data_IF_333539428273
#
_entry.id   IF_333539428273
#
_cell.length_a   1.000
_cell.length_b   1.000
_cell.length_c   1.000
_cell.angle_alpha   90.00
_cell.angle_beta   90.00
_cell.angle_gamma   90.00
#
_symmetry.space_group_name_H-M   'P 1'
#
loop_
_entity.id
_entity.type
_entity.pdbx_description
1 polymer ?
#
# COMPACT_ATOMS: atom_id res chain seq x y z
N UNK A 1 21.42 -5.42 -1.53
CA UNK A 1 21.23 -4.68 -2.35
C UNK A 1 22.37 -3.56 -2.36
N UNK A 2 22.07 -2.62 -1.10
CA UNK A 2 23.26 -1.64 -0.50
C UNK A 2 22.61 -0.29 -0.50
N UNK A 3 21.08 -0.14 -1.00
CA UNK A 3 20.53 1.26 -1.00
C UNK A 3 20.10 1.33 0.11
N UNK A 4 20.65 2.14 1.06
CA UNK A 4 20.13 2.11 2.42
C UNK A 4 19.32 3.57 2.87
N UNK A 5 20.12 4.65 1.69
CA UNK A 5 18.85 5.88 0.99
C UNK A 5 17.51 5.76 1.08
N UNK A 6 17.39 4.76 -0.12
CA UNK A 6 16.17 3.79 -0.22
C UNK A 6 15.19 3.53 0.45
N UNK A 7 16.06 2.57 1.59
CA UNK A 7 15.45 1.51 2.39
C UNK A 7 14.65 2.76 3.60
N UNK A 8 15.40 3.81 3.64
CA UNK A 8 14.85 4.68 4.87
C UNK A 8 13.77 5.64 3.60
N UNK A 9 13.72 5.74 3.05
CA UNK A 9 12.90 6.42 1.79
C UNK A 9 11.51 5.45 2.40
N UNK A 10 11.94 4.59 1.79
CA UNK A 10 10.41 3.42 2.03
C UNK A 10 10.28 3.12 3.11
N UNK A 11 10.69 3.13 4.51
CA UNK A 11 10.33 3.38 5.75
C UNK A 11 9.62 4.41 6.49
N UNK A 12 10.09 5.34 5.70
CA UNK A 12 9.45 6.55 5.77
C UNK A 12 8.09 6.90 5.15
N UNK A 13 7.74 6.73 4.28
CA UNK A 13 6.73 6.42 3.25
C UNK A 13 5.54 5.44 3.87
N UNK A 14 6.31 4.33 3.96
CA UNK A 14 5.51 3.45 4.84
C UNK A 14 4.99 3.49 6.19
N UNK A 15 5.40 4.25 6.67
CA UNK A 15 4.87 4.93 8.14
C UNK A 15 3.60 5.53 8.02
N UNK A 16 3.22 6.27 7.12
CA UNK A 16 2.35 7.08 7.10
C UNK A 16 1.14 6.18 6.41
N UNK A 17 1.31 5.01 5.16
CA UNK A 17 0.26 4.25 4.87
C UNK A 17 -0.25 2.64 5.60
N UNK A 18 1.24 2.75 6.10
CA UNK A 18 0.74 1.42 7.17
C UNK A 18 -0.02 1.50 8.51
N UNK A 19 0.43 3.29 9.19
CA UNK A 19 -0.55 3.66 10.27
C UNK A 19 -2.15 4.01 9.61
N UNK A 20 -2.31 4.63 8.71
CA UNK A 20 -3.32 4.67 8.03
C UNK A 20 -3.99 3.86 8.22
N UNK A 21 -3.45 2.55 7.82
CA UNK A 21 -4.40 1.36 7.45
C UNK A 21 -4.33 -0.04 8.69
N UNK A 22 -3.27 0.37 9.36
CA UNK A 22 -4.02 -0.53 11.08
C UNK A 22 -5.65 0.49 11.68
N UNK A 23 -5.06 2.09 11.50
CA UNK A 23 -6.16 2.79 12.42
C UNK A 23 -7.31 3.02 11.85
N UNK A 24 -7.50 2.45 10.31
CA UNK A 24 -8.27 2.13 9.87
C UNK A 24 -9.01 1.11 9.88
N UNK A 25 -8.34 -0.12 10.16
CA UNK A 25 -8.55 -1.21 10.40
C UNK A 25 -9.27 -1.41 12.25
N UNK A 26 -8.52 -0.83 13.21
CA UNK A 26 -9.34 -0.06 14.00
C UNK A 26 -10.62 0.31 13.94
N UNK A 27 -10.71 1.11 13.20
CA UNK A 27 -12.36 2.25 12.97
C UNK A 27 -13.24 1.13 12.68
N UNK A 28 -12.76 0.20 11.10
CA UNK A 28 -13.70 -0.73 10.85
C UNK A 28 -14.05 -1.65 12.15
N UNK A 29 -13.02 -2.23 13.28
CA UNK A 29 -13.37 -3.01 13.98
C UNK A 29 -14.43 -2.30 15.36
N UNK A 30 -14.04 -1.39 15.58
CA UNK A 30 -14.72 -0.67 16.00
C UNK A 30 -16.66 -0.62 16.21
N UNK A 31 -16.71 0.19 14.57
CA UNK A 31 -18.30 -0.21 14.41
C UNK A 31 -18.59 -1.71 13.96
N UNK A 32 -17.76 -2.83 14.06
CA UNK A 32 -18.20 -4.09 14.16
C UNK A 32 -18.36 -4.45 15.90
N UNK A 33 -18.45 -3.43 16.86
CA UNK A 33 -18.36 -4.21 18.23
C UNK A 33 -17.26 -5.12 18.60
N UNK A 34 -16.15 -4.60 17.87
CA UNK A 34 -14.88 -5.58 18.22
C UNK A 34 -15.00 -7.31 17.54
N UNK A 35 -15.45 -6.95 16.20
CA UNK A 35 -15.87 -8.32 15.38
C UNK A 35 -14.15 -8.04 14.44
N UNK A 36 -13.27 -9.12 14.20
CA UNK A 36 -12.30 -8.60 13.74
C UNK A 36 -12.02 -10.22 12.35
N UNK A 37 -13.23 -10.96 12.18
CA UNK A 37 -13.21 -11.77 11.75
C UNK A 37 -13.50 -11.24 10.05
N UNK A 38 -13.01 -11.17 9.13
CA UNK A 38 -13.70 -10.38 7.91
C UNK A 38 -14.65 -11.21 7.16
N UNK A 39 -14.51 -12.26 7.38
CA UNK A 39 -16.25 -13.26 7.27
C UNK A 39 -17.57 -12.77 7.65
N UNK A 40 -17.43 -11.94 8.78
CA UNK A 40 -18.70 -11.30 9.33
C UNK A 40 -18.37 -9.66 8.89
N UNK A 41 -18.10 -9.84 7.94
CA UNK A 41 -17.52 -8.20 7.68
C UNK A 41 -18.22 -8.02 6.19
N UNK A 42 -18.47 -6.90 5.64
CA UNK A 42 -19.28 -6.56 4.28
C UNK A 42 -20.32 -5.76 4.49
N UNK A 43 -20.23 -5.08 2.92
CA UNK A 43 -21.43 -3.95 2.31
C UNK A 43 -21.35 -2.66 3.73
N UNK A 44 -20.51 -2.21 4.32
CA UNK A 44 -20.64 -1.50 5.37
C UNK A 44 -20.10 0.40 4.55
N UNK A 45 -19.60 0.49 3.54
CA UNK A 45 -19.39 1.04 2.29
C UNK A 45 -19.60 2.75 2.52
N UNK A 46 -21.69 2.42 2.98
CA UNK A 46 -22.24 3.63 2.51
C UNK A 46 -22.56 4.10 4.62
N UNK A 47 -22.25 3.18 5.26
CA UNK A 47 -22.49 3.56 6.57
C UNK A 47 -20.92 4.16 6.95
N UNK A 48 -20.11 3.83 6.43
CA UNK A 48 -18.43 4.23 7.06
C UNK A 48 -17.85 5.02 5.83
N UNK A 49 -18.33 6.32 5.55
CA UNK A 49 -17.81 6.69 4.56
C UNK A 49 -16.36 7.27 4.38
N UNK A 50 -16.26 8.03 5.80
CA UNK A 50 -14.69 8.34 6.14
C UNK A 50 -13.63 7.18 5.99
N UNK A 51 -14.15 6.07 7.12
CA UNK A 51 -13.37 4.85 7.07
C UNK A 51 -13.03 4.31 6.03
N UNK A 52 -13.84 3.99 4.62
CA UNK A 52 -13.80 3.44 3.68
C UNK A 52 -13.15 4.53 3.00
N UNK A 53 -12.67 5.98 2.53
CA UNK A 53 -11.89 6.41 1.88
C UNK A 53 -10.80 6.49 2.63
N UNK A 54 -10.30 6.34 3.61
CA UNK A 54 -9.24 6.33 4.24
C UNK A 54 -8.45 4.72 4.16
N UNK A 55 -9.27 3.75 4.17
CA UNK A 55 -9.14 2.37 3.82
C UNK A 55 -8.68 2.37 2.09
N UNK A 56 -9.39 2.88 1.48
CA UNK A 56 -9.38 3.15 0.17
C UNK A 56 -7.71 3.26 -0.50
N UNK A 57 -7.22 4.43 -0.03
CA UNK A 57 -6.39 5.28 -0.05
C UNK A 57 -5.03 4.66 0.66
N UNK A 58 -5.35 4.22 1.92
CA UNK A 58 -3.92 3.43 2.53
C UNK A 58 -3.98 2.18 1.48
N UNK A 59 -4.97 1.67 0.76
CA UNK A 59 -4.93 0.60 0.12
C UNK A 59 -4.07 0.84 -1.09
N UNK A 60 -4.61 1.52 -1.53
CA UNK A 60 -3.84 2.04 -3.13
C UNK A 60 -2.11 2.81 -2.95
N UNK A 61 -2.33 3.29 -1.69
CA UNK A 61 -0.99 3.52 -1.40
C UNK A 61 -0.01 2.67 -0.88
N UNK A 62 -0.07 1.48 -0.52
CA UNK A 62 0.50 0.38 -0.30
C UNK A 62 0.74 -0.21 -0.92
N UNK A 63 -0.05 -0.68 -2.56
CA UNK A 63 -0.05 -1.68 -3.78
C UNK A 63 1.29 -1.10 -4.44
N UNK A 64 0.77 0.73 -4.14
CA UNK A 64 1.82 1.22 -5.14
C UNK A 64 1.02 1.97 -6.08
N UNK A 65 -0.22 2.28 -6.15
CA UNK A 65 -0.61 2.69 -7.62
C UNK A 65 -0.13 3.96 -7.46
N UNK A 66 -0.23 4.44 -9.14
CA UNK A 66 0.63 5.92 -9.47
C UNK A 66 0.53 7.06 -8.74
N UNK A 67 1.34 7.69 -8.84
CA UNK A 67 1.43 8.81 -7.98
C UNK A 67 1.16 9.52 -6.23
N UNK A 68 0.93 8.06 -5.67
CA UNK A 68 0.92 7.86 -4.19
C UNK A 68 2.29 7.30 -3.58
N UNK A 69 2.29 7.88 -2.37
CA UNK A 69 3.51 7.40 -1.48
C UNK A 69 4.62 6.27 -2.01
N UNK A 70 3.55 5.55 -1.81
CA UNK A 70 4.11 4.09 -2.26
C UNK A 70 4.76 3.58 -3.37
N UNK A 71 4.31 4.51 -4.82
CA UNK A 71 4.78 4.13 -5.82
C UNK A 71 6.47 4.72 -6.13
N UNK A 72 6.46 5.51 -5.62
CA UNK A 72 7.56 6.47 -5.72
C UNK A 72 8.82 5.43 -5.07
N UNK A 73 8.23 5.02 -3.73
CA UNK A 73 9.40 4.58 -2.75
C UNK A 73 9.78 2.86 -2.98
N UNK A 74 8.49 1.83 -3.10
CA UNK A 74 8.69 0.73 -3.95
C UNK A 74 9.17 0.35 -4.61
N UNK A 75 8.74 0.89 -5.78
CA UNK A 75 9.20 1.17 -7.32
C UNK A 75 10.41 1.53 -6.96
N UNK A 76 11.31 2.17 -6.04
CA UNK A 76 12.87 2.74 -6.33
C UNK A 76 13.41 1.37 -5.53
N UNK A 77 12.91 0.96 -4.82
CA UNK A 77 13.42 -0.56 -4.04
C UNK A 77 13.90 -1.34 -5.22
N UNK A 78 13.09 -1.65 -6.10
CA UNK A 78 12.96 -3.29 -7.08
C UNK A 78 13.95 -2.49 -8.37
N UNK A 79 14.12 -0.91 -8.78
CA UNK A 79 14.35 -0.65 -9.76
C UNK A 79 16.01 -0.63 -9.30
N UNK A 80 16.22 0.15 -7.78
CA UNK A 80 18.04 0.05 -7.42
C UNK A 80 18.47 -1.88 -7.26
N UNK A 81 17.90 -2.95 -7.09
CA UNK A 81 17.66 -3.73 -7.15
C UNK A 81 17.80 -4.61 -8.70
N UNK A 82 17.28 -3.96 -9.63
CA UNK A 82 18.19 -3.84 -11.16
C UNK A 82 18.97 -3.58 -11.12
N UNK A 83 19.64 -2.20 -11.45
CA UNK A 83 20.53 -1.47 -11.57
C UNK A 83 21.94 -2.08 -10.76
N UNK A 84 21.44 -2.85 -10.08
CA UNK A 84 22.51 -3.63 -8.85
C UNK A 84 23.38 -4.29 -10.26
N UNK A 85 22.91 -4.63 -11.44
CA UNK A 85 23.18 -5.68 -12.86
C UNK A 85 23.86 -6.88 -11.80
N UNK A 86 23.68 -7.70 -11.14
CA UNK A 86 24.13 -9.09 -10.56
C UNK A 86 23.13 -9.56 -10.69
N UNK A 87 23.45 -11.39 -10.16
CA UNK A 87 22.25 -12.40 -10.68
C UNK A 87 21.71 -12.10 -9.35
N UNK A 88 22.04 -11.48 -8.13
CA UNK A 88 21.50 -11.38 -6.66
C UNK A 88 20.84 -9.95 -6.99
N UNK A 89 20.74 -9.12 -7.77
CA UNK A 89 20.21 -7.69 -8.09
C UNK A 89 18.88 -8.55 -9.00
N UNK A 90 19.17 -8.68 -9.76
CA UNK A 90 18.19 -9.57 -10.76
C UNK A 90 17.19 -10.38 -10.13
N UNK A 91 17.58 -11.45 -9.22
CA UNK A 91 16.90 -11.97 -8.41
C UNK A 91 15.87 -11.17 -7.54
N UNK A 92 16.40 -10.43 -6.81
CA UNK A 92 15.75 -9.89 -6.01
C UNK A 92 14.81 -8.56 -6.44
N UNK A 93 15.36 -8.18 -7.89
CA UNK A 93 14.20 -7.35 -8.49
C UNK A 93 12.72 -8.27 -8.62
N UNK A 94 13.11 -9.20 -9.53
CA UNK A 94 12.15 -10.79 -10.12
C UNK A 94 11.59 -10.52 -9.02
N UNK A 95 11.86 -11.35 -7.68
CA UNK A 95 10.71 -11.49 -6.67
C UNK A 95 10.25 -10.18 -5.59
N UNK A 96 10.16 -8.49 -6.19
CA UNK A 96 10.24 -7.46 -5.89
C UNK A 96 8.96 -7.43 -6.42
N UNK A 97 9.26 -7.71 -7.54
CA UNK A 97 7.30 -7.63 -8.42
C UNK A 97 6.87 -8.85 -8.17
N UNK A 98 7.30 -9.73 -8.12
CA UNK A 98 6.14 -10.56 -7.72
C UNK A 98 5.31 -10.39 -6.58
N UNK A 99 6.34 -10.18 -5.43
CA UNK A 99 5.87 -9.46 -4.05
C UNK A 99 4.84 -8.51 -3.98
N UNK A 100 4.81 -7.58 -5.00
CA UNK A 100 4.77 -6.46 -5.30
C UNK A 100 2.88 -6.65 -5.65
N UNK A 101 2.83 -8.09 -6.94
CA UNK A 101 1.61 -8.31 -6.82
C UNK A 101 0.56 -8.72 -6.25
N UNK A 102 1.32 -9.83 -5.24
CA UNK A 102 0.92 -10.28 -4.48
C UNK A 102 0.25 -9.72 -3.64
N UNK A 103 1.24 -8.32 -3.04
CA UNK A 103 0.64 -7.43 -1.82
C UNK A 103 -0.65 -7.01 -2.26
N UNK A 104 -0.55 -6.34 -3.54
CA UNK A 104 -1.82 -5.73 -4.04
C UNK A 104 -2.95 -6.69 -4.28
N UNK A 105 -3.16 -8.05 -4.17
CA UNK A 105 -4.05 -9.14 -4.41
C UNK A 105 -4.25 -8.96 -2.73
N UNK A 106 -4.00 -9.43 -1.96
CA UNK A 106 -4.08 -9.16 -0.53
C UNK A 106 -4.85 -8.42 -0.06
N UNK A 107 -4.12 -7.27 -0.44
CA UNK A 107 -5.05 -5.53 -0.22
C UNK A 107 -5.81 -5.86 -0.25
N UNK A 108 -6.44 -6.20 -1.39
CA UNK A 108 -7.82 -5.53 -2.62
C UNK A 108 -8.52 -6.74 -1.77
N UNK A 109 -8.06 -7.75 -1.66
CA UNK A 109 -8.74 -8.79 -0.71
C UNK A 109 -9.72 -8.63 0.80
N UNK A 110 -8.62 -7.62 1.20
CA UNK A 110 -9.18 -6.95 2.50
C UNK A 110 -10.04 -6.30 2.78
N UNK A 111 -10.02 -5.08 1.47
CA UNK A 111 -10.63 -3.70 1.20
C UNK A 111 -12.27 -4.45 0.51
N UNK A 112 -12.42 -5.10 -0.03
CA UNK A 112 -13.37 -5.49 -1.04
C UNK A 112 -13.86 -6.69 -0.28
N UNK A 113 -13.68 -7.14 0.97
CA UNK A 113 -14.78 -8.44 1.78
C UNK A 113 -14.70 -7.47 3.03
N UNK A 114 -14.02 -6.26 3.64
CA UNK A 114 -14.64 -5.14 4.52
C UNK A 114 -15.81 -4.58 4.51
N UNK A 115 -15.72 -4.05 3.21
CA UNK A 115 -16.51 -2.73 2.79
C UNK A 115 -17.08 -3.11 1.41
N UNK A 116 -17.36 -3.98 0.70
CA UNK A 116 -18.06 -4.58 -0.39
C UNK A 116 -18.76 -6.10 -0.45
N UNK A 117 -19.47 -6.51 -1.52
CA UNK A 117 -20.48 -7.65 -1.11
C UNK A 117 -21.46 -7.39 0.23
N UNK A 118 -21.91 -8.63 0.06
CA UNK A 118 -23.31 -8.72 0.86
C UNK A 118 -22.45 -8.08 2.51
N UNK A 119 -24.05 -7.62 2.88
CA UNK A 119 -23.77 -7.69 4.79
C UNK A 119 -23.64 -8.83 5.33
N UNK A 120 -22.45 -9.51 6.12
CA UNK A 120 -22.32 -11.05 6.62
C UNK A 120 -22.91 -11.07 8.35
N UNK A 121 -22.38 -9.74 9.13
CA UNK A 121 -23.07 -10.48 10.72
C UNK A 121 -24.03 -10.67 10.78
N UNK A 122 -24.27 -11.13 11.58
CA UNK A 122 -25.27 -12.27 11.83
C UNK A 122 -26.18 -11.28 13.22
N UNK A 123 -24.73 -10.56 13.96
CA UNK A 123 -24.86 -10.47 15.58
C UNK A 123 -25.64 -9.17 15.52
N UNK A 124 -24.73 -8.22 14.69
CA UNK A 124 -25.08 -6.67 14.91
C UNK A 124 -25.79 -6.12 13.28
N UNK A 125 -26.85 -5.79 13.67
CA UNK A 125 -27.89 -5.40 12.53
C UNK A 125 -26.77 -4.03 11.88
N UNK A 126 -26.82 -3.85 10.96
CA UNK A 126 -26.28 -3.04 9.58
C UNK A 126 -26.66 -1.57 10.31
N UNK A 127 -27.72 -1.26 10.96
CA UNK A 127 -28.24 0.08 11.23
C UNK A 127 -27.86 0.50 12.44
N UNK A 128 -27.32 -0.64 13.09
CA UNK A 128 -26.28 0.04 14.51
C UNK A 128 -24.11 0.02 14.07
N UNK A 129 -23.94 -0.12 13.18
CA UNK A 129 -22.75 -0.30 12.42
C UNK A 129 -23.04 1.61 12.03
N UNK A 130 -21.92 2.23 12.48
CA UNK A 130 -22.06 3.80 12.43
C UNK A 130 -20.14 4.18 12.06
N UNK A 131 -19.96 5.09 11.33
CA UNK A 131 -18.76 5.96 11.51
C UNK A 131 -18.09 6.32 13.23
N UNK A 132 -17.04 6.10 12.89
CA UNK A 132 -15.86 6.19 13.86
C UNK A 132 -16.02 8.11 14.72
N UNK A 133 -16.06 7.66 15.64
CA UNK A 133 -15.34 9.51 16.25
C UNK A 133 -14.73 10.03 16.19
N UNK A 134 -14.95 11.34 15.91
CA UNK A 134 -13.88 12.24 15.44
C UNK A 134 -12.81 12.11 15.65
N UNK A 135 -11.89 11.62 17.17
CA UNK A 135 -10.98 11.49 18.20
C UNK A 135 -10.00 10.22 17.41
N UNK A 136 -10.91 9.31 16.70
CA UNK A 136 -10.35 8.13 15.89
C UNK A 136 -10.20 8.71 14.46
N UNK A 137 -10.95 9.86 13.53
CA UNK A 137 -10.79 10.07 11.97
C UNK A 137 -9.55 11.08 11.99
N UNK A 138 -9.13 11.51 13.10
CA UNK A 138 -8.18 12.97 12.98
C UNK A 138 -7.08 12.61 12.91
N UNK A 139 -6.67 11.32 13.36
CA UNK A 139 -5.17 11.06 12.82
C UNK A 139 -5.66 10.05 11.69
N UNK A 140 -6.25 9.77 11.51
CA UNK A 140 -5.97 9.29 9.89
C UNK A 140 -6.01 10.08 8.78
N UNK A 141 -6.61 11.19 8.59
CA UNK A 141 -6.36 13.04 8.19
C UNK A 141 -5.04 12.95 7.80
N UNK A 142 -4.48 13.09 8.81
CA UNK A 142 -2.97 13.42 9.15
C UNK A 142 -1.97 12.54 8.45
N UNK A 143 -2.27 11.01 8.38
CA UNK A 143 -1.92 9.98 7.24
C UNK A 143 -2.09 9.97 6.05
N UNK A 144 -3.93 10.23 6.35
CA UNK A 144 -3.99 10.35 4.55
C UNK A 144 -3.04 11.18 3.75
N UNK A 145 -2.76 12.27 4.21
CA UNK A 145 -1.97 13.68 3.86
C UNK A 145 -0.95 12.89 3.48
N UNK A 146 0.15 12.33 4.15
CA UNK A 146 1.35 11.92 4.52
C UNK A 146 1.04 10.57 3.48
N UNK A 147 0.46 9.90 3.28
CA UNK A 147 0.25 8.79 2.20
C UNK A 147 -0.17 9.08 0.66
N UNK A 148 -0.48 10.27 0.66
CA UNK A 148 -0.58 10.99 -0.68
C UNK A 148 0.48 11.53 -0.89
N UNK A 149 1.45 12.70 0.01
CA UNK A 149 2.23 13.19 -0.44
C UNK A 149 3.73 13.08 -0.39
N UNK A 150 4.04 12.33 0.71
CA UNK A 150 5.42 12.26 1.39
C UNK A 150 6.24 11.65 0.45
N UNK A 151 6.06 10.57 -0.50
CA UNK A 151 6.24 10.12 -1.52
C UNK A 151 7.33 11.56 -2.51
N UNK A 152 6.00 12.18 -2.96
CA UNK A 152 5.90 13.08 -4.12
C UNK A 152 7.51 14.48 -3.79
N UNK A 153 6.67 14.52 -2.55
CA UNK A 153 7.71 15.61 -1.57
C UNK A 153 9.11 15.34 -1.16
N UNK A 154 9.24 14.27 -0.59
CA UNK A 154 10.60 13.89 0.08
C UNK A 154 11.91 13.08 -1.27
N UNK A 155 11.09 12.58 -2.24
CA UNK A 155 12.05 11.73 -3.11
C UNK A 155 13.21 12.27 -3.79
N UNK A 156 13.20 13.84 -3.85
CA UNK A 156 14.34 14.40 -4.06
C UNK A 156 15.12 14.73 -3.11
N UNK A 157 14.61 14.65 -1.65
CA UNK A 157 15.88 14.34 -0.19
C UNK A 157 16.33 13.58 0.13
N UNK A 158 15.46 12.01 -0.57
CA UNK A 158 15.85 11.22 0.84
C UNK A 158 16.67 10.32 -1.05
N UNK A 159 16.46 10.03 -2.24
CA UNK A 159 16.96 9.52 -2.93
C UNK A 159 17.05 9.97 -4.41
N UNK A 160 16.88 11.55 -4.43
CA UNK A 160 17.43 12.93 -5.59
C UNK A 160 18.47 13.06 -5.66
N UNK A 161 18.36 14.14 -5.87
CA UNK A 161 19.92 15.35 -6.13
C UNK A 161 20.13 15.84 -4.63
N UNK A 162 19.42 16.03 -4.13
CA UNK A 162 19.42 16.42 -2.42
C UNK A 162 20.12 15.49 -1.33
N UNK A 163 20.05 14.14 -1.76
CA UNK A 163 20.22 12.95 -0.96
C UNK A 163 21.52 12.94 -0.11
N UNK A 164 22.74 13.42 -1.13
CA UNK A 164 24.04 14.16 -0.33
C UNK A 164 24.18 15.11 0.31
N UNK A 165 23.54 16.10 0.43
CA UNK A 165 23.19 17.16 0.99
C UNK A 165 22.95 16.62 2.68
N UNK A 166 21.73 16.23 2.19
CA UNK A 166 20.60 15.26 3.93
C UNK A 166 21.45 14.36 4.76
N UNK A 167 21.89 13.38 3.78
CA UNK A 167 22.43 11.97 4.61
C UNK A 167 23.68 12.26 4.98
N UNK A 168 24.43 13.63 4.22
CA UNK A 168 25.92 13.56 4.77
C UNK A 168 26.51 12.60 5.01
N UNK A 169 27.11 11.93 5.97
CA UNK A 169 27.93 11.18 6.07
C UNK A 169 27.22 10.44 7.08
N UNK A 170 25.94 10.23 7.53
CA UNK A 170 24.96 9.35 8.18
C UNK A 170 24.65 7.71 7.69
N UNK A 171 24.81 8.03 6.63
CA UNK A 171 24.86 6.42 5.39
C UNK A 171 25.84 6.48 4.56
N UNK A 172 25.73 5.09 4.50
CA UNK A 172 27.22 4.81 3.94
C UNK A 172 26.08 4.63 2.07
N UNK A 173 26.67 4.98 0.82
CA UNK A 173 26.68 5.02 -0.12
C UNK A 173 27.79 4.13 -0.82
N UNK A 174 27.29 2.76 -1.16
CA UNK A 174 27.64 2.31 -1.87
C UNK A 174 28.05 2.65 -2.93
N UNK A 175 29.43 2.68 -3.41
CA UNK A 175 30.15 3.69 -4.81
C UNK A 175 29.57 2.93 -5.76
N UNK A 176 28.68 3.64 -7.07
CA UNK A 176 28.43 3.92 -8.26
C UNK A 176 27.61 2.28 -8.73
N UNK A 177 26.38 2.55 -8.46
CA UNK A 177 25.33 1.97 -9.02
C UNK A 177 25.15 3.43 -10.21
N UNK A 178 26.20 2.20 -11.53
CA UNK A 178 25.96 3.45 -12.95
C UNK A 178 24.51 3.40 -13.16
N UNK A 179 24.22 5.23 -13.34
CA UNK A 179 22.63 5.57 -13.84
C UNK A 179 22.73 4.84 -14.77
N UNK A 180 22.47 3.64 -15.52
CA UNK A 180 22.09 3.52 -16.73
C UNK A 180 20.68 3.24 -17.32
N UNK A 181 20.48 3.26 -18.15
CA UNK A 181 19.21 4.36 -18.42
C UNK A 181 17.91 2.95 -18.17
N UNK A 182 17.22 2.62 -16.88
CA UNK A 182 16.51 1.84 -16.73
C UNK A 182 15.56 1.53 -17.87
N UNK A 183 15.38 0.19 -18.55
CA UNK A 183 14.03 -0.16 -19.80
C UNK A 183 12.67 0.30 -19.62
N UNK A 184 12.05 1.28 -20.56
CA UNK A 184 10.76 1.60 -19.73
C UNK A 184 9.62 0.63 -19.63
N UNK A 185 10.24 -0.58 -20.23
CA UNK A 185 8.74 -1.85 -19.62
C UNK A 185 9.38 -2.46 -18.50
N UNK A 186 10.60 -2.29 -18.05
CA UNK A 186 10.74 -2.36 -16.24
C UNK A 186 10.17 -1.32 -15.81
N UNK A 187 10.08 -0.36 -15.78
CA UNK A 187 9.65 0.68 -15.09
C UNK A 187 8.32 0.10 -15.09
N UNK A 188 6.98 0.11 -15.85
CA UNK A 188 5.86 0.10 -16.55
C UNK A 188 5.67 -0.97 -15.62
N UNK A 189 6.11 -2.40 -15.47
CA UNK A 189 5.66 -3.77 -15.14
C UNK A 189 4.74 -3.88 -13.83
N UNK A 190 5.61 -3.13 -12.86
CA UNK A 190 4.77 -2.76 -11.50
C UNK A 190 3.26 -2.27 -11.15
N UNK A 191 3.42 -0.84 -11.96
CA UNK A 191 2.34 -0.15 -11.99
C UNK A 191 1.40 -0.97 -12.73
N UNK A 192 1.52 -1.62 -13.75
CA UNK A 192 0.33 -2.18 -14.52
C UNK A 192 0.05 -3.83 -13.70
N UNK A 193 0.87 -4.24 -12.89
CA UNK A 193 0.64 -5.12 -12.47
C UNK A 193 -0.13 -4.92 -11.15
N UNK A 194 -0.41 -3.99 -10.81
CA UNK A 194 -1.18 -3.24 -9.86
C UNK A 194 -2.71 -3.15 -10.30
N UNK A 195 -2.64 -2.40 -11.40
CA UNK A 195 -3.53 -1.85 -12.05
C UNK A 195 -4.30 -3.16 -12.14
N UNK A 196 -3.60 -4.15 -12.85
CA UNK A 196 -4.20 -6.00 -13.32
C UNK A 196 -5.14 -6.50 -12.14
N UNK A 197 -4.41 -6.32 -10.82
CA UNK A 197 -4.80 -7.28 -9.67
C UNK A 197 -6.33 -6.61 -9.08
N UNK A 198 -6.51 -4.91 -9.47
CA UNK A 198 -7.79 -4.82 -8.83
C UNK A 198 -8.88 -5.81 -8.82
N UNK A 199 -9.07 -5.68 -10.84
CA UNK A 199 -10.45 -6.08 -11.08
C UNK A 199 -10.26 -7.87 -10.81
N UNK A 200 -8.89 -8.33 -10.77
CA UNK A 200 -8.76 -9.56 -10.57
C UNK A 200 -9.41 -9.91 -9.36
N UNK A 201 -9.02 -9.48 -8.22
CA UNK A 201 -8.99 -9.38 -7.34
C UNK A 201 -10.91 -9.04 -6.50
N UNK A 202 -11.53 -8.27 -7.49
CA UNK A 202 -12.58 -7.43 -7.30
C UNK A 202 -13.82 -8.88 -8.05
N UNK A 203 -12.61 -9.30 -9.11
CA UNK A 203 -13.65 -10.89 -9.88
C UNK A 203 -13.65 -12.03 -8.69
N UNK A 204 -12.75 -12.24 -8.19
CA UNK A 204 -12.64 -13.71 -7.53
C UNK A 204 -13.02 -13.24 -6.22
N UNK A 205 -13.56 -11.56 -4.96
CA UNK A 205 -14.09 -11.97 -3.98
C UNK A 205 -15.33 -11.64 -4.06
N UNK A 206 -15.56 -10.65 -4.54
CA UNK A 206 -17.01 -10.19 -4.80
C UNK A 206 -17.45 -10.89 -6.15
N UNK A 207 -17.49 -11.31 -7.20
CA UNK A 207 -18.18 -11.56 -8.16
C UNK A 207 -18.47 -13.57 -8.49
N UNK A 208 -17.27 -14.25 -8.18
CA UNK A 208 -17.10 -15.49 -8.03
C UNK A 208 -16.53 -16.11 -6.62
N UNK A 209 -17.49 -16.15 -5.58
CA UNK A 209 -16.96 -16.81 -4.12
C UNK A 209 -17.04 -17.87 -4.34
N UNK A 210 -17.63 -19.33 -5.30
CA UNK A 210 -17.22 -20.43 -5.41
C UNK A 210 -15.69 -20.87 -5.49
N UNK A 211 -14.75 -19.68 -5.96
CA UNK A 211 -13.57 -19.95 -6.16
C UNK A 211 -12.88 -19.93 -4.92
N UNK A 212 -13.41 -19.97 -4.02
CA UNK A 212 -12.75 -19.25 -2.99
C UNK A 212 -12.51 -20.57 -1.75
N UNK A 213 -13.40 -21.23 -1.84
CA UNK A 213 -13.71 -22.38 -0.95
C UNK A 213 -13.61 -23.37 -1.30
N UNK A 214 -12.05 -23.55 -1.67
CA UNK A 214 -11.23 -24.71 -1.41
C UNK A 214 -10.78 -24.10 -0.25
#
# INVERSE_FOLDING_TARGET
VGAYHVAMFHLFTHAFFKALLFLGAGSVIHAFKDEQDIRNMGGVRKKLPYTYTFMLLGTLALTGFPFLSGFYSKDAIIEFAYLKNSTLGNYAATIGIFTAFLTSIYSWRLFFKAFHGPYNNKKIPIDETHESPLVMLIPLVFLGIGAIFSGYLFKTTFIGHHSNEFWQESIFFLSEIKHESIPLWFLLITPILVLISIPISFYLYILNLSLIHI
#
